data_IF_740798457493
#
_entry.id   IF_740798457493
#
_cell.length_a   1.000
_cell.length_b   1.000
_cell.length_c   1.000
_cell.angle_alpha   90.00
_cell.angle_beta   90.00
_cell.angle_gamma   90.00
#
_symmetry.space_group_name_H-M   'P 1'
#
loop_
_entity.id
_entity.type
_entity.pdbx_description
1 polymer ?
#
# COMPACT_ATOMS: atom_id res chain seq x y z
N UNK A 1 6.12 -14.95 0.15
CA UNK A 1 4.91 -16.05 -0.09
C UNK A 1 4.35 -15.07 -1.55
N UNK A 2 3.62 -14.21 -0.92
CA UNK A 2 2.58 -13.56 -2.63
C UNK A 2 3.68 -13.39 -3.74
N UNK A 3 4.61 -12.87 -3.18
CA UNK A 3 6.00 -12.81 -4.73
C UNK A 3 6.26 -14.05 -5.07
N UNK A 4 6.85 -15.26 -4.33
CA UNK A 4 6.96 -16.34 -4.71
C UNK A 4 5.65 -17.74 -5.17
N UNK A 5 4.84 -17.12 -5.29
CA UNK A 5 3.81 -18.13 -4.56
C UNK A 5 2.56 -17.68 -5.99
N UNK A 6 2.37 -16.67 -5.96
CA UNK A 6 1.35 -15.59 -7.00
C UNK A 6 2.17 -15.16 -7.75
N UNK A 7 3.06 -14.54 -7.86
CA UNK A 7 3.80 -14.23 -9.19
C UNK A 7 5.37 -14.60 -9.38
N UNK A 8 5.22 -16.09 -9.02
CA UNK A 8 6.07 -17.13 -9.43
C UNK A 8 7.86 -16.16 -9.42
N UNK A 9 8.28 -15.61 -8.88
CA UNK A 9 9.64 -15.05 -8.85
C UNK A 9 10.52 -14.89 -7.65
N UNK A 10 11.50 -14.17 -7.79
CA UNK A 10 12.27 -13.96 -6.58
C UNK A 10 12.13 -12.48 -6.22
N UNK A 11 12.22 -12.61 -4.67
CA UNK A 11 12.28 -10.51 -4.06
C UNK A 11 12.85 -9.78 -5.15
N UNK A 12 14.23 -9.99 -5.56
CA UNK A 12 15.18 -8.97 -6.51
C UNK A 12 14.38 -8.68 -7.97
N UNK A 13 13.73 -9.58 -8.01
CA UNK A 13 13.30 -9.74 -9.18
C UNK A 13 11.81 -8.76 -9.55
N UNK A 14 11.14 -8.93 -8.11
CA UNK A 14 10.06 -8.21 -8.00
C UNK A 14 10.23 -6.32 -8.13
N UNK A 15 11.43 -6.57 -7.16
CA UNK A 15 12.06 -4.92 -7.27
C UNK A 15 12.55 -4.33 -8.31
N UNK A 16 12.98 -5.24 -9.39
CA UNK A 16 13.30 -5.10 -10.79
C UNK A 16 12.16 -4.20 -11.42
N UNK A 17 11.31 -5.55 -11.95
CA UNK A 17 9.83 -5.30 -12.23
C UNK A 17 9.11 -3.79 -11.84
N UNK A 18 9.10 -3.84 -10.53
CA UNK A 18 8.62 -2.40 -10.07
C UNK A 18 9.21 -1.32 -10.57
N UNK A 19 10.48 -1.06 -10.29
CA UNK A 19 11.51 -0.31 -10.99
C UNK A 19 11.02 0.09 -12.50
N UNK A 20 11.30 -1.04 -13.38
CA UNK A 20 11.59 -0.93 -14.57
C UNK A 20 9.71 -0.66 -15.02
N UNK A 21 9.17 -0.83 -14.03
CA UNK A 21 7.71 -0.36 -15.10
C UNK A 21 7.17 0.91 -14.29
N UNK A 22 7.37 1.52 -13.53
CA UNK A 22 7.29 2.95 -12.82
C UNK A 22 8.01 3.83 -13.39
N UNK A 23 9.09 3.33 -14.21
CA UNK A 23 10.49 3.89 -14.65
C UNK A 23 9.87 4.58 -16.04
N UNK A 24 9.58 3.59 -16.87
CA UNK A 24 8.86 3.58 -17.68
C UNK A 24 7.49 4.42 -18.42
N UNK A 25 6.51 4.39 -17.21
CA UNK A 25 5.53 4.97 -17.12
C UNK A 25 6.05 6.26 -17.12
N UNK A 26 6.89 6.79 -16.39
CA UNK A 26 7.49 8.03 -15.99
C UNK A 26 7.64 8.74 -16.86
N UNK A 27 8.63 7.90 -17.71
CA UNK A 27 9.54 8.19 -19.28
C UNK A 27 8.04 8.59 -20.24
N UNK A 28 7.12 8.36 -19.69
CA UNK A 28 6.26 8.67 -21.03
C UNK A 28 5.00 10.13 -20.28
N UNK A 29 5.71 10.59 -19.27
CA UNK A 29 5.16 11.51 -19.19
C UNK A 29 3.66 11.50 -17.84
N UNK A 30 3.70 10.53 -17.76
CA UNK A 30 2.43 9.86 -16.77
C UNK A 30 2.64 9.83 -15.00
N UNK A 31 1.46 10.42 -14.56
CA UNK A 31 1.69 10.29 -13.63
C UNK A 31 1.75 8.44 -12.75
N UNK A 32 2.02 8.39 -11.82
CA UNK A 32 2.26 7.00 -11.06
C UNK A 32 1.83 6.71 -9.89
N UNK A 33 0.81 5.68 -9.68
CA UNK A 33 0.00 5.42 -8.19
C UNK A 33 0.31 3.61 -8.29
N UNK A 34 1.04 3.59 -7.25
CA UNK A 34 1.52 1.91 -7.34
C UNK A 34 1.13 1.29 -5.37
N UNK A 35 -0.10 0.66 -5.88
CA UNK A 35 -0.87 0.07 -5.56
C UNK A 35 0.00 -1.35 -4.74
N UNK A 36 0.68 -1.40 -3.21
CA UNK A 36 1.22 -2.55 -2.75
C UNK A 36 0.65 -3.63 -1.93
N UNK A 37 -0.19 -4.13 -2.95
CA UNK A 37 -0.89 -5.15 -2.72
C UNK A 37 -0.70 -6.48 -1.66
N UNK A 38 -1.44 -6.39 -0.64
CA UNK A 38 -0.93 -7.46 0.86
C UNK A 38 -0.16 -6.70 1.39
N UNK A 39 0.30 -5.90 1.52
CA UNK A 39 1.49 -4.88 1.91
C UNK A 39 1.40 -4.93 3.28
N UNK A 40 0.22 -4.79 4.23
CA UNK A 40 0.27 -5.41 5.53
C UNK A 40 0.90 -6.72 5.87
N UNK A 41 0.51 -7.83 5.37
CA UNK A 41 0.62 -8.99 5.53
C UNK A 41 2.31 -9.17 5.44
N UNK A 42 2.43 -9.13 3.90
CA UNK A 42 4.26 -8.89 3.60
C UNK A 42 4.73 -7.89 4.70
N UNK A 43 4.64 -6.65 5.22
CA UNK A 43 5.28 -6.01 6.01
C UNK A 43 5.11 -7.08 7.36
N UNK A 44 4.64 -7.64 7.85
CA UNK A 44 4.69 -8.34 8.59
C UNK A 44 5.57 -9.85 8.74
N UNK A 45 5.50 -10.22 7.62
CA UNK A 45 6.46 -11.51 7.07
C UNK A 45 7.54 -11.23 7.03
N UNK A 46 8.06 -9.73 6.49
CA UNK A 46 9.17 -9.37 5.83
C UNK A 46 9.36 -7.56 5.84
N UNK A 47 9.85 -6.66 7.06
CA UNK A 47 9.55 -5.68 6.98
C UNK A 47 10.45 -4.83 5.88
N UNK A 48 11.54 -5.49 6.25
CA UNK A 48 12.69 -4.80 5.95
C UNK A 48 12.65 -4.95 3.72
N UNK A 49 11.76 -6.15 3.23
CA UNK A 49 11.38 -5.99 1.94
C UNK A 49 10.34 -5.18 2.11
N UNK A 50 9.45 -5.53 2.21
CA UNK A 50 8.33 -4.75 2.48
C UNK A 50 8.28 -2.84 2.07
N UNK A 51 9.40 -2.33 2.76
CA UNK A 51 9.96 -0.99 2.39
C UNK A 51 10.77 -0.97 1.60
N UNK A 52 11.62 -1.86 1.06
CA UNK A 52 12.03 -1.94 -0.02
C UNK A 52 11.42 -1.51 -1.34
N UNK A 53 9.89 -2.38 -1.65
CA UNK A 53 9.13 -2.61 -2.37
C UNK A 53 8.68 -0.57 -2.54
N UNK A 54 8.25 -0.14 -1.24
CA UNK A 54 8.06 1.40 -0.96
C UNK A 54 9.19 2.29 -1.73
N UNK A 55 10.14 1.76 -1.56
CA UNK A 55 11.69 2.86 -1.85
C UNK A 55 11.72 2.46 -3.49
N UNK A 56 11.87 1.00 -3.85
CA UNK A 56 11.77 1.19 -5.04
C UNK A 56 10.39 1.54 -6.24
N UNK A 57 9.65 1.88 -5.72
CA UNK A 57 8.30 2.34 -6.32
C UNK A 57 8.82 3.98 -6.27
N UNK A 58 8.93 4.44 -5.30
CA UNK A 58 9.31 6.08 -5.02
C UNK A 58 10.39 6.37 -5.81
N UNK A 59 11.60 6.12 -5.53
CA UNK A 59 12.79 6.02 -6.22
C UNK A 59 12.60 5.79 -7.54
N UNK A 60 11.61 5.09 -8.45
CA UNK A 60 11.53 4.77 -9.57
C UNK A 60 11.08 6.11 -10.39
N UNK A 61 10.22 7.16 -9.45
CA UNK A 61 9.07 8.18 -9.90
C UNK A 61 7.63 8.19 -9.59
N UNK A 62 7.28 7.30 -8.78
CA UNK A 62 6.05 6.95 -8.01
C UNK A 62 5.37 8.12 -7.28
N UNK A 63 4.18 8.72 -7.72
CA UNK A 63 3.84 9.83 -6.88
C UNK A 63 3.17 9.49 -5.54
N UNK A 64 2.66 8.52 -5.64
CA UNK A 64 2.34 7.78 -4.51
C UNK A 64 2.56 6.42 -4.38
N UNK A 65 2.59 5.92 -3.23
CA UNK A 65 2.41 4.54 -3.55
C UNK A 65 1.67 3.96 -1.81
N UNK A 66 0.90 3.24 -2.38
CA UNK A 66 -0.37 3.31 -1.28
C UNK A 66 -0.60 1.76 -0.80
N UNK A 67 -0.07 1.70 0.75
CA UNK A 67 -0.47 0.82 1.38
C UNK A 67 -1.55 0.26 1.73
N UNK A 68 -2.14 -1.54 0.89
CA UNK A 68 -3.19 -2.10 0.60
C UNK A 68 -3.14 -2.94 1.78
N UNK A 69 -4.44 -2.61 3.07
CA UNK A 69 -4.86 -3.58 3.65
C UNK A 69 -6.16 -4.45 3.06
N UNK A 70 -5.49 -5.49 1.86
CA UNK A 70 -6.02 -6.43 0.90
C UNK A 70 -6.55 -7.36 1.57
N UNK A 71 -6.46 -7.76 2.76
CA UNK A 71 -7.71 -8.66 3.45
C UNK A 71 -7.70 -8.33 4.54
N UNK A 72 -8.53 -7.07 4.79
CA UNK A 72 -9.23 -6.07 5.96
C UNK A 72 -8.45 -6.78 6.94
N UNK A 73 -7.28 -6.96 7.62
CA UNK A 73 -7.37 -7.77 8.89
C UNK A 73 -6.39 -6.67 10.07
N UNK A 74 -5.92 -5.50 9.67
CA UNK A 74 -5.59 -4.59 10.50
C UNK A 74 -6.33 -3.90 11.51
N UNK A 75 -5.99 -3.58 12.59
CA UNK A 75 -6.67 -3.18 13.32
C UNK A 75 -6.21 -1.34 13.64
N UNK A 76 -6.81 0.13 13.97
CA UNK A 76 -5.94 1.10 13.65
C UNK A 76 -4.61 1.61 14.40
N UNK A 77 -4.65 1.37 15.52
CA UNK A 77 -3.00 1.01 15.59
C UNK A 77 -2.43 0.51 15.47
N UNK A 78 -2.50 -0.55 14.72
CA UNK A 78 -0.89 -1.19 13.61
C UNK A 78 -0.87 -0.68 12.39
N UNK A 79 -2.00 -0.02 11.82
CA UNK A 79 -1.63 1.07 11.08
C UNK A 79 -1.38 1.70 10.93
N UNK A 80 -1.48 2.60 12.13
CA UNK A 80 -0.79 3.97 12.38
C UNK A 80 1.18 3.46 13.15
N UNK A 81 1.13 2.69 13.56
CA UNK A 81 2.41 1.83 13.75
C UNK A 81 3.50 1.99 12.82
N UNK A 82 2.57 1.20 11.60
CA UNK A 82 3.33 0.20 10.34
C UNK A 82 3.49 1.88 9.44
N UNK A 83 2.35 2.78 8.98
CA UNK A 83 2.67 3.60 8.33
C UNK A 83 3.42 5.10 8.97
N UNK A 84 3.35 5.01 10.52
CA UNK A 84 4.55 6.14 10.51
C UNK A 84 6.11 5.71 10.37
N UNK A 85 6.48 4.14 10.64
CA UNK A 85 7.41 3.46 10.51
C UNK A 85 8.16 3.64 8.91
N UNK A 86 6.76 3.07 8.09
CA UNK A 86 7.10 3.37 6.81
C UNK A 86 7.59 4.68 6.13
N UNK A 87 6.89 5.57 6.39
CA UNK A 87 7.26 7.21 6.15
C UNK A 87 8.40 7.50 6.43
N UNK A 88 8.58 7.35 7.64
CA UNK A 88 10.18 7.90 8.34
C UNK A 88 11.05 7.33 7.38
N UNK A 89 11.08 5.68 7.70
CA UNK A 89 12.13 5.21 6.55
C UNK A 89 12.53 5.04 5.19
N UNK A 90 11.38 5.62 4.73
CA UNK A 90 11.32 5.58 3.17
C UNK A 90 11.08 6.74 2.36
N UNK A 91 10.75 8.14 3.47
CA UNK A 91 10.61 9.34 2.93
C UNK A 91 9.43 9.63 2.25
N UNK A 92 8.79 8.64 1.30
CA UNK A 92 8.05 8.02 -0.14
C UNK A 92 6.14 9.39 0.32
N UNK A 93 5.93 10.03 -0.39
CA UNK A 93 4.61 10.18 -0.46
C UNK A 93 3.42 8.96 -0.02
N UNK A 94 3.17 8.62 1.09
CA UNK A 94 2.39 7.13 1.23
C UNK A 94 0.52 7.39 0.45
N UNK A 95 -0.20 6.57 0.56
CA UNK A 95 -1.62 6.29 0.46
C UNK A 95 -1.91 5.48 1.15
N UNK A 96 -3.42 5.10 1.31
CA UNK A 96 -4.29 4.11 1.81
C UNK A 96 -5.55 3.46 1.57
N UNK A 97 -5.04 1.95 1.35
CA UNK A 97 -6.33 0.79 0.47
C UNK A 97 -6.80 0.30 1.78
N UNK A 98 -7.87 0.07 2.76
CA UNK A 98 -8.37 -0.68 3.41
C UNK A 98 -9.66 -1.27 2.80
N UNK A 99 -9.68 -2.14 3.26
CA UNK A 99 -11.10 -3.42 3.21
C UNK A 99 -11.14 -3.53 4.56
N UNK A 100 -12.79 -4.05 4.45
CA UNK A 100 -13.64 -3.67 5.66
C UNK A 100 -13.74 -5.04 6.40
N UNK A 101 -13.11 -6.19 6.22
CA UNK A 101 -13.45 -7.80 6.55
C UNK A 101 -13.52 -7.37 7.95
N UNK A 102 -12.75 -6.40 8.88
CA UNK A 102 -12.68 -6.29 10.20
C UNK A 102 -13.46 -4.71 11.07
N UNK A 103 -14.50 -4.42 9.52
CA UNK A 103 -15.16 -3.18 10.34
C UNK A 103 -13.88 -2.64 10.20
N UNK A 104 -13.40 -2.05 9.58
CA UNK A 104 -12.24 -1.13 10.45
C UNK A 104 -11.77 -0.23 9.51
N UNK A 105 -11.95 -0.19 8.04
CA UNK A 105 -11.86 -0.15 7.01
C UNK A 105 -11.42 2.15 7.07
N UNK A 106 -12.74 2.46 7.29
CA UNK A 106 -12.82 3.65 7.92
C UNK A 106 -11.69 4.17 8.57
N UNK A 107 -11.46 3.44 9.80
CA UNK A 107 -11.14 3.87 11.42
C UNK A 107 -9.78 3.38 10.43
N UNK A 108 -8.97 2.87 10.36
CA UNK A 108 -7.92 2.66 9.48
C UNK A 108 -7.11 3.54 8.23
N UNK A 109 -8.39 3.61 7.44
CA UNK A 109 -7.95 4.71 6.72
C UNK A 109 -7.57 6.30 6.99
N UNK A 110 -8.17 6.55 8.30
CA UNK A 110 -7.95 8.07 9.70
C UNK A 110 -6.88 7.52 9.93
N UNK A 111 -6.31 6.56 10.88
CA UNK A 111 -5.32 6.07 11.24
C UNK A 111 -4.08 6.47 10.34
N UNK A 112 -4.27 5.80 8.79
CA UNK A 112 -2.94 6.07 8.29
C UNK A 112 -2.86 7.60 7.97
N UNK A 113 -4.15 7.97 8.05
CA UNK A 113 -3.91 9.83 7.92
C UNK A 113 -3.34 10.93 8.88
N UNK A 114 -3.61 10.44 10.12
CA UNK A 114 -3.04 10.73 11.25
C UNK A 114 -1.40 10.30 10.94
N UNK A 115 -1.43 9.46 10.92
CA UNK A 115 0.67 8.50 10.55
C UNK A 115 1.08 9.42 9.55
N UNK A 116 0.32 10.42 9.01
CA UNK A 116 0.66 10.89 7.74
C UNK A 116 0.72 10.60 6.32
N UNK A 117 -0.11 9.61 5.89
CA UNK A 117 -0.56 9.47 4.70
C UNK A 117 -1.35 10.74 3.90
N UNK A 118 -1.30 11.02 2.56
CA UNK A 118 -1.55 11.92 2.38
C UNK A 118 -2.78 11.48 0.76
N UNK A 119 -3.24 10.68 0.71
CA UNK A 119 -3.65 10.38 -0.09
C UNK A 119 -4.88 8.57 0.23
N UNK A 120 -5.68 9.28 0.19
CA UNK A 120 -6.59 7.87 0.41
C UNK A 120 -7.66 6.99 -0.75
N UNK A 121 -7.76 5.62 -0.80
CA UNK A 121 -8.48 5.41 -1.70
C UNK A 121 -9.57 4.47 -0.83
N UNK A 122 -11.23 4.79 -1.28
CA UNK A 122 -12.40 4.58 -0.89
C UNK A 122 -13.58 4.16 -1.74
N UNK A 123 -14.52 3.80 -1.65
CA UNK A 123 -15.68 3.69 -2.40
C UNK A 123 -17.07 4.33 -2.07
N UNK A 124 -17.78 4.45 -2.82
CA UNK A 124 -19.27 4.56 -2.79
C UNK A 124 -19.72 3.70 -1.92
N UNK A 125 -19.97 3.97 -0.64
CA UNK A 125 -21.20 3.27 -0.22
C UNK A 125 -19.77 1.85 0.42
N UNK A 126 -19.03 1.96 0.49
CA UNK A 126 -18.09 0.47 0.75
C UNK A 126 -18.02 0.05 -0.23
N UNK A 127 -18.63 -0.12 -1.65
CA UNK A 127 -18.58 -1.06 -2.77
C UNK A 127 -16.97 -1.59 -2.51
N UNK A 128 -17.14 -3.04 -2.89
CA UNK A 128 -16.08 -3.33 -3.36
C UNK A 128 -16.16 -4.89 -2.83
N UNK A 129 -14.60 -5.77 -3.36
CA UNK A 129 -14.72 -7.77 -3.11
C UNK A 129 -15.01 -7.59 -2.12
N UNK A 130 -15.53 -9.06 -1.50
CA UNK A 130 -15.91 -8.89 -0.21
C UNK A 130 -17.28 -8.27 0.91
N UNK A 131 -16.28 -7.67 1.61
CA UNK A 131 -17.46 -6.87 2.57
C UNK A 131 -16.91 -5.42 2.26
N UNK A 132 -16.18 -5.42 0.91
CA UNK A 132 -15.94 -3.67 0.94
C UNK A 132 -14.75 -3.17 1.21
N UNK A 133 -14.92 -1.58 1.04
CA UNK A 133 -13.63 -0.63 1.36
C UNK A 133 -13.97 0.20 1.98
N UNK A 134 -13.36 0.94 2.41
CA UNK A 134 -13.50 2.19 3.47
C UNK A 134 -15.14 2.86 2.09
N UNK A 135 -15.72 3.51 3.18
CA UNK A 135 -17.03 3.89 2.87
C UNK A 135 -16.77 5.45 3.03
N UNK A 136 -16.36 5.76 1.48
CA UNK A 136 -16.48 7.40 1.39
C UNK A 136 -18.19 8.52 2.10
N UNK A 137 -19.16 7.61 2.50
CA UNK A 137 -20.92 8.33 2.47
C UNK A 137 -20.85 7.74 4.04
N UNK A 138 -20.75 8.34 4.89
CA UNK A 138 -21.22 7.81 6.58
C UNK A 138 -23.01 7.87 5.92
#
# INVERSE_FOLDING_TARGET
RHVELALRTTLDENLAMVRDSVSYLVSKGRRVFVDCEHFFDGYKANPEYAKSVVRAASEAGADVVILCDTNGGMLPAQVTAIVSTVLADTGARLGMHAQDDTGCAVANTLAAVDAGATHVQCTANGYGERVGNANLFP
#
